data_IF_940982580745
#
_entry.id   IF_940982580745
#
_cell.length_a   1.000
_cell.length_b   1.000
_cell.length_c   1.000
_cell.angle_alpha   90.00
_cell.angle_beta   90.00
_cell.angle_gamma   90.00
#
_symmetry.space_group_name_H-M   'P 1'
#
loop_
_entity.id
_entity.type
_entity.pdbx_description
1 polymer ?
#
# COMPACT_ATOMS: atom_id res chain seq x y z
N UNK A 1 6.57 12.63 9.74
CA UNK A 1 6.45 11.10 9.21
C UNK A 1 5.30 11.13 7.70
N UNK A 2 6.25 11.12 6.90
CA UNK A 2 5.94 11.66 5.40
C UNK A 2 5.13 10.40 4.36
N UNK A 3 4.28 10.90 3.34
CA UNK A 3 3.89 9.60 2.24
C UNK A 3 4.67 8.74 2.41
N UNK A 4 6.04 8.91 2.80
CA UNK A 4 7.15 7.68 2.58
C UNK A 4 6.91 6.42 3.43
N UNK A 5 6.78 7.06 4.71
CA UNK A 5 6.12 6.36 6.05
C UNK A 5 5.13 5.60 5.66
N UNK A 6 3.97 5.79 4.93
CA UNK A 6 2.95 5.15 4.17
C UNK A 6 3.25 4.01 3.68
N UNK A 7 4.38 4.11 2.43
CA UNK A 7 4.67 3.38 1.72
C UNK A 7 4.83 2.03 2.62
N UNK A 8 5.90 2.83 3.07
CA UNK A 8 7.01 1.69 4.13
C UNK A 8 5.99 0.31 4.43
N UNK A 9 5.01 1.18 5.66
CA UNK A 9 4.11 0.53 6.56
C UNK A 9 3.37 -0.29 5.55
N UNK A 10 3.08 0.01 4.30
CA UNK A 10 2.13 -0.47 3.63
C UNK A 10 2.50 -1.94 2.45
N UNK A 11 3.96 -1.39 2.27
CA UNK A 11 4.90 -2.46 1.09
C UNK A 11 5.20 -3.46 2.57
N UNK A 12 5.23 -3.44 3.93
CA UNK A 12 5.55 -4.77 5.30
C UNK A 12 4.42 -5.25 4.95
N UNK A 13 3.62 -4.52 5.35
CA UNK A 13 1.98 -5.21 5.86
C UNK A 13 1.23 -6.02 4.74
N UNK A 14 1.79 -5.86 3.26
CA UNK A 14 1.76 -6.95 2.12
C UNK A 14 2.81 -7.64 2.28
N UNK A 15 3.90 -7.76 2.37
CA UNK A 15 4.59 -8.86 1.92
C UNK A 15 6.33 -8.34 2.30
N UNK A 16 6.48 -8.78 3.68
CA UNK A 16 7.54 -8.36 4.06
C UNK A 16 8.80 -8.52 3.31
N UNK A 17 9.03 -10.51 3.62
CA UNK A 17 10.08 -10.85 2.29
C UNK A 17 10.25 -9.89 0.99
N UNK A 18 9.57 -9.66 0.61
CA UNK A 18 9.72 -8.24 -0.74
C UNK A 18 9.39 -6.90 -0.69
N UNK A 19 9.54 -6.34 0.56
CA UNK A 19 9.41 -4.74 1.06
C UNK A 19 10.51 -4.12 0.14
N UNK A 20 11.26 -4.13 0.00
CA UNK A 20 12.42 -3.53 -1.34
C UNK A 20 11.80 -3.82 -2.90
N UNK A 21 11.22 -4.71 -2.91
CA UNK A 21 10.64 -5.06 -4.96
C UNK A 21 9.20 -4.35 -4.88
N UNK A 22 8.11 -4.12 -3.73
CA UNK A 22 6.78 -3.42 -3.40
C UNK A 22 7.09 -2.15 -3.55
N UNK A 23 8.07 -1.47 -2.79
CA UNK A 23 8.55 -0.21 -3.35
C UNK A 23 8.71 0.26 -4.20
N UNK A 24 9.94 -0.73 -5.35
CA UNK A 24 10.35 -0.30 -6.65
C UNK A 24 9.20 -0.41 -7.45
N UNK A 25 8.15 -1.09 -7.04
CA UNK A 25 6.29 -1.85 -7.96
C UNK A 25 6.17 0.01 -8.08
N UNK A 26 5.77 0.19 -6.34
CA UNK A 26 4.86 1.48 -5.88
C UNK A 26 5.22 2.67 -6.57
N UNK A 27 6.49 2.87 -7.04
CA UNK A 27 7.67 3.92 -7.40
C UNK A 27 6.94 3.68 -9.46
N UNK A 28 7.46 3.06 -9.66
CA UNK A 28 7.91 2.74 -11.31
C UNK A 28 6.87 1.68 -11.80
N UNK A 29 6.14 1.00 -11.66
CA UNK A 29 4.55 0.61 -11.73
C UNK A 29 3.18 0.79 -11.30
N UNK A 30 3.14 1.91 -11.05
CA UNK A 30 1.82 2.62 -10.70
C UNK A 30 0.67 2.41 -11.03
N UNK A 31 0.66 1.38 -12.57
CA UNK A 31 -0.33 1.30 -13.60
C UNK A 31 -1.04 -0.35 -12.47
N UNK A 32 0.22 -0.93 -11.82
CA UNK A 32 -0.22 -2.16 -11.94
C UNK A 32 -0.77 -2.40 -9.93
N UNK A 33 -0.54 -0.97 -9.50
CA UNK A 33 -0.64 -0.95 -7.91
C UNK A 33 -2.12 0.26 -7.59
N UNK A 34 -3.04 0.57 -8.33
CA UNK A 34 -3.89 1.48 -8.19
C UNK A 34 -4.43 1.31 -7.13
N UNK A 35 -5.09 0.47 -6.70
CA UNK A 35 -5.71 0.26 -5.43
C UNK A 35 -4.96 0.50 -4.22
N UNK A 36 -3.46 0.21 -4.58
CA UNK A 36 -3.03 0.59 -3.55
C UNK A 36 -2.31 1.64 -2.86
N UNK A 37 -2.26 2.54 -3.94
CA UNK A 37 -1.66 3.49 -4.10
C UNK A 37 -2.99 4.42 -4.04
N UNK A 38 -3.77 4.50 -3.54
CA UNK A 38 -5.39 5.20 -3.40
C UNK A 38 -5.29 4.90 -2.31
N UNK A 39 -4.93 3.82 -2.03
CA UNK A 39 -5.27 3.75 -0.77
C UNK A 39 -4.42 4.53 0.34
N UNK A 40 -2.89 4.34 -0.05
CA UNK A 40 -1.72 4.86 0.72
C UNK A 40 -2.30 6.62 0.92
N UNK A 41 -2.46 7.23 -0.65
CA UNK A 41 -2.97 8.81 -0.39
C UNK A 41 -4.18 9.11 -0.12
N UNK A 42 -5.09 8.21 0.24
CA UNK A 42 -6.08 8.89 1.66
C UNK A 42 -5.48 8.43 2.84
N UNK A 43 -4.29 7.35 3.02
CA UNK A 43 -3.77 7.58 4.49
C UNK A 43 -2.90 8.90 4.59
N UNK A 44 -2.60 9.05 3.82
CA UNK A 44 -1.68 10.35 3.19
C UNK A 44 -2.66 11.84 4.20
N UNK A 45 -3.57 11.55 3.51
CA UNK A 45 -4.99 12.86 3.85
C UNK A 45 -5.26 12.83 5.00
N UNK A 46 -5.82 11.40 5.73
CA UNK A 46 -6.19 11.37 7.09
C UNK A 46 -5.00 12.01 7.81
N UNK A 47 -3.85 11.58 7.82
CA UNK A 47 -2.74 12.21 8.78
C UNK A 47 -2.51 13.48 8.47
N UNK A 48 -2.45 13.63 6.88
CA UNK A 48 -2.72 15.74 7.10
C UNK A 48 -3.19 16.18 7.81
N UNK A 49 -4.38 15.55 8.06
CA UNK A 49 -5.84 15.92 8.68
C UNK A 49 -5.83 15.78 9.88
N UNK A 50 -4.61 15.27 10.93
CA UNK A 50 -4.12 14.72 12.06
C UNK A 50 -5.40 13.92 12.90
N UNK A 51 -6.32 13.00 12.12
CA UNK A 51 -6.83 12.20 12.31
C UNK A 51 -6.51 10.80 12.26
N UNK A 52 -6.12 10.43 13.72
CA UNK A 52 -6.27 9.25 14.34
C UNK A 52 -6.60 7.92 13.30
N UNK A 53 -6.30 6.68 12.86
CA UNK A 53 -6.54 5.67 12.08
C UNK A 53 -5.56 4.60 12.19
N UNK A 54 -6.22 2.87 11.81
CA UNK A 54 -5.87 2.18 11.76
C UNK A 54 -6.24 1.31 10.47
N UNK A 55 -5.35 0.84 9.50
CA UNK A 55 -5.69 0.61 8.62
C UNK A 55 -6.82 -0.71 8.14
N UNK A 56 -6.87 -1.76 9.19
CA UNK A 56 -7.78 -2.67 9.77
C UNK A 56 -8.77 -1.71 9.96
N UNK A 57 -9.04 -0.96 10.74
CA UNK A 57 -10.55 -0.01 10.89
C UNK A 57 -11.05 0.70 9.29
N UNK A 58 -10.29 1.30 8.88
CA UNK A 58 -10.61 2.09 7.29
C UNK A 58 -10.83 1.42 6.76
N UNK A 59 -10.21 -0.02 6.41
CA UNK A 59 -10.55 -0.33 4.40
C UNK A 59 -11.00 -2.09 5.22
N UNK A 60 -11.96 -2.35 4.19
CA UNK A 60 -12.78 -3.98 4.31
C UNK A 60 -11.37 -4.85 4.18
N UNK A 61 -11.72 -6.37 4.20
CA UNK A 61 -10.91 -7.11 3.69
C UNK A 61 -10.91 -7.25 2.19
N UNK A 62 -12.41 -6.04 1.62
CA UNK A 62 -12.35 -6.49 0.26
C UNK A 62 -11.17 -5.47 -0.29
N UNK A 63 -11.00 -4.70 0.24
CA UNK A 63 -9.94 -3.28 -0.46
C UNK A 63 -8.40 -4.23 -0.07
N UNK A 64 -8.46 -4.65 1.07
CA UNK A 64 -7.15 -5.58 1.81
C UNK A 64 -6.60 -6.94 0.79
N UNK A 65 -7.62 -6.89 0.23
CA UNK A 65 -7.44 -8.28 -0.39
C UNK A 65 -7.32 -7.55 -1.86
N UNK A 66 -7.52 -6.70 -2.53
CA UNK A 66 -7.31 -6.48 -3.76
C UNK A 66 -5.75 -5.32 -3.77
N UNK A 67 -5.72 -5.18 -2.79
CA UNK A 67 -4.02 -4.86 -2.29
C UNK A 67 -2.68 -5.89 -2.64
N UNK A 68 -3.39 -7.10 -1.87
CA UNK A 68 -2.52 -8.68 -2.18
C UNK A 68 -2.04 -8.83 -3.01
N UNK A 69 -3.54 -8.77 -4.14
CA UNK A 69 -3.44 -9.38 -5.51
C UNK A 69 -2.58 -8.37 -6.59
N UNK A 70 -2.96 -7.12 -6.21
CA UNK A 70 -2.00 -6.42 -6.95
C UNK A 70 -0.37 -6.85 -6.62
N UNK A 71 -0.09 -6.85 -5.61
CA UNK A 71 1.20 -7.38 -5.00
C UNK A 71 1.71 -8.61 -5.58
N UNK A 72 0.58 -9.70 -5.61
CA UNK A 72 1.12 -11.08 -6.11
C UNK A 72 1.07 -11.13 -7.60
N UNK A 73 0.29 -10.30 -8.35
CA UNK A 73 0.31 -10.25 -9.83
C UNK A 73 1.91 -9.47 -10.27
N UNK A 74 2.16 -8.78 -9.44
CA UNK A 74 3.45 -8.09 -9.62
C UNK A 74 4.41 -8.66 -9.07
N UNK A 75 4.84 -9.75 -7.92
CA UNK A 75 6.04 -10.49 -8.14
C UNK A 75 6.03 -11.86 -8.48
N UNK A 76 5.02 -12.72 -8.47
CA UNK A 76 4.51 -13.46 -9.22
C UNK A 76 5.04 -13.80 -10.87
N UNK A 77 4.78 -12.36 -11.19
CA UNK A 77 5.42 -12.55 -13.09
C UNK A 77 6.70 -12.17 -12.56
N UNK A 78 7.43 -13.29 -12.47
CA UNK A 78 9.04 -13.44 -12.89
C UNK A 78 9.09 -14.21 -14.66
#
# INVERSE_FOLDING_TARGET
MDKKDIKQQIARMIADAYYDVLLTGFEEQEKRFVVTLSVIDYLATLKEKKIKYSLIDVFTDTIVNQMYVEADNYIGRK
#
